data_IF_657153092421
#
_entry.id   IF_657153092421
#
_cell.length_a   1.000
_cell.length_b   1.000
_cell.length_c   1.000
_cell.angle_alpha   90.00
_cell.angle_beta   90.00
_cell.angle_gamma   90.00
#
_symmetry.space_group_name_H-M   'P 1'
#
loop_
_entity.id
_entity.type
_entity.pdbx_description
1 polymer ?
#
# COMPACT_ATOMS: atom_id res chain seq x y z
N UNK A 1 -71.73 -31.22 -51.90
CA UNK A 1 -72.30 -30.08 -52.19
C UNK A 1 -72.46 -29.24 -51.15
N UNK A 2 -71.94 -27.96 -51.62
CA UNK A 2 -71.72 -26.69 -50.70
C UNK A 2 -70.43 -26.54 -50.05
N UNK A 3 -69.40 -26.14 -50.15
CA UNK A 3 -69.32 -24.45 -50.42
C UNK A 3 -68.27 -24.26 -49.35
N UNK A 4 -68.02 -22.73 -49.35
CA UNK A 4 -66.72 -21.61 -49.99
C UNK A 4 -65.84 -22.00 -49.93
N UNK A 5 -65.02 -21.13 -50.37
CA UNK A 5 -64.34 -20.09 -51.46
C UNK A 5 -64.10 -19.07 -50.32
N UNK A 6 -63.18 -18.57 -49.78
CA UNK A 6 -62.86 -17.07 -49.09
C UNK A 6 -61.04 -16.73 -49.39
N UNK A 7 -60.86 -16.27 -50.89
CA UNK A 7 -59.51 -15.91 -51.28
C UNK A 7 -59.46 -14.27 -50.37
N UNK A 8 -58.10 -14.32 -49.35
CA UNK A 8 -57.83 -12.88 -48.81
C UNK A 8 -56.14 -12.70 -49.32
N UNK A 9 -56.46 -12.04 -50.40
CA UNK A 9 -55.99 -11.41 -51.06
C UNK A 9 -54.92 -10.04 -50.07
N UNK A 10 -53.76 -9.47 -49.64
CA UNK A 10 -53.36 -9.01 -48.52
C UNK A 10 -52.55 -8.23 -50.08
N UNK A 11 -52.83 -6.86 -50.23
CA UNK A 11 -52.32 -5.70 -51.00
C UNK A 11 -51.41 -4.71 -50.18
N UNK A 12 -50.84 -5.33 -50.06
CA UNK A 12 -49.34 -4.46 -49.67
C UNK A 12 -48.50 -2.80 -50.43
N UNK A 13 -49.44 -2.32 -50.11
CA UNK A 13 -48.86 -0.79 -50.95
C UNK A 13 -47.58 -0.84 -50.61
N UNK A 14 -46.51 -1.12 -51.01
CA UNK A 14 -45.31 -0.78 -51.23
C UNK A 14 -44.84 1.14 -51.42
N UNK A 15 -45.39 1.89 -50.79
CA UNK A 15 -45.05 3.54 -51.07
C UNK A 15 -43.56 3.69 -50.80
N UNK A 16 -43.25 3.81 -52.07
CA UNK A 16 -41.48 4.44 -51.80
C UNK A 16 -41.43 5.46 -51.76
N UNK A 17 -40.82 6.29 -50.15
CA UNK A 17 -40.60 7.52 -49.91
C UNK A 17 -39.07 7.42 -50.50
N UNK A 18 -39.31 8.22 -51.66
CA UNK A 18 -37.84 9.50 -51.91
C UNK A 18 -37.36 10.07 -51.24
N UNK A 19 -36.19 9.08 -50.43
CA UNK A 19 -35.44 10.18 -49.35
C UNK A 19 -34.60 11.11 -50.14
N UNK A 20 -34.63 12.51 -50.12
CA UNK A 20 -34.12 13.44 -50.56
C UNK A 20 -32.96 13.68 -49.60
N UNK A 21 -32.19 13.16 -50.05
CA UNK A 21 -30.40 13.60 -49.05
C UNK A 21 -30.29 14.96 -48.92
N UNK A 22 -30.91 16.13 -48.03
CA UNK A 22 -30.67 16.85 -47.89
C UNK A 22 -29.69 16.91 -46.96
N UNK A 23 -28.03 17.25 -47.74
CA UNK A 23 -27.00 17.47 -46.93
C UNK A 23 -27.12 19.14 -45.53
N UNK A 24 -27.54 18.66 -44.48
CA UNK A 24 -27.76 20.03 -43.59
C UNK A 24 -26.62 19.65 -43.08
N UNK A 25 -25.41 21.04 -43.85
CA UNK A 25 -24.68 21.56 -42.83
C UNK A 25 -24.13 21.75 -41.54
N UNK A 26 -23.53 20.41 -41.19
CA UNK A 26 -22.99 20.48 -40.11
C UNK A 26 -21.59 21.97 -39.61
N UNK A 27 -21.67 23.09 -40.00
CA UNK A 27 -21.43 24.14 -39.86
C UNK A 27 -21.65 24.54 -38.82
N UNK A 28 -20.90 24.69 -37.51
CA UNK A 28 -21.11 24.60 -35.60
C UNK A 28 -21.36 26.14 -35.86
N UNK A 29 -22.17 26.78 -35.66
CA UNK A 29 -21.90 28.20 -35.97
C UNK A 29 -20.98 28.74 -34.55
N UNK A 30 -20.05 29.53 -34.94
CA UNK A 30 -19.02 30.12 -33.81
C UNK A 30 -19.42 30.58 -32.46
N UNK A 31 -20.52 30.29 -31.70
CA UNK A 31 -21.14 30.51 -30.62
C UNK A 31 -22.03 29.76 -29.99
N UNK A 32 -22.81 28.77 -30.82
CA UNK A 32 -23.02 27.08 -29.83
C UNK A 32 -22.77 26.60 -29.07
N UNK A 33 -22.99 26.58 -27.71
CA UNK A 33 -22.41 25.45 -26.79
C UNK A 33 -22.92 24.04 -27.00
N UNK A 34 -21.52 23.65 -27.85
CA UNK A 34 -21.45 22.02 -28.27
C UNK A 34 -20.63 21.31 -27.96
N UNK A 35 -20.49 19.99 -27.53
CA UNK A 35 -20.14 19.00 -26.83
C UNK A 35 -18.23 19.45 -26.91
N UNK A 36 -18.06 19.36 -28.15
CA UNK A 36 -16.87 19.77 -28.26
C UNK A 36 -16.18 20.92 -27.80
N UNK A 37 -16.61 21.85 -27.90
CA UNK A 37 -16.40 23.75 -27.10
C UNK A 37 -15.97 23.06 -25.67
N UNK A 38 -17.08 22.45 -25.25
CA UNK A 38 -16.55 22.25 -23.50
C UNK A 38 -14.90 21.53 -23.67
N UNK A 39 -14.87 20.45 -24.27
CA UNK A 39 -13.19 20.20 -24.45
C UNK A 39 -12.20 20.92 -24.60
N UNK A 40 -12.41 21.77 -25.84
CA UNK A 40 -11.30 22.47 -26.26
C UNK A 40 -11.01 23.71 -25.08
N UNK A 41 -12.46 24.31 -24.24
CA UNK A 41 -12.45 25.39 -23.26
C UNK A 41 -11.34 24.41 -22.41
N UNK A 42 -11.40 23.26 -21.78
CA UNK A 42 -10.81 22.66 -20.74
C UNK A 42 -9.58 22.15 -21.03
N UNK A 43 -9.26 21.95 -22.37
CA UNK A 43 -7.91 21.93 -22.64
C UNK A 43 -6.91 22.89 -22.73
N UNK A 44 -7.77 23.97 -23.32
CA UNK A 44 -6.97 25.51 -23.19
C UNK A 44 -6.92 25.87 -21.61
N UNK A 45 -7.80 25.61 -20.93
CA UNK A 45 -7.84 25.60 -19.17
C UNK A 45 -6.62 25.22 -18.65
N UNK A 46 -6.58 23.50 -18.68
CA UNK A 46 -5.23 22.80 -18.50
C UNK A 46 -3.93 22.97 -18.86
N UNK A 47 -4.01 23.66 -20.00
CA UNK A 47 -2.68 24.43 -21.03
C UNK A 47 -2.12 25.38 -20.08
N UNK A 48 -2.85 26.56 -20.08
CA UNK A 48 -2.86 27.93 -19.43
C UNK A 48 -2.42 27.36 -17.96
N UNK A 49 -2.50 26.60 -17.17
CA UNK A 49 -2.66 25.84 -15.75
C UNK A 49 -1.11 25.45 -15.59
N UNK A 50 -0.81 24.19 -16.61
CA UNK A 50 0.48 23.67 -16.84
C UNK A 50 1.59 24.62 -17.18
N UNK A 51 1.27 25.82 -18.14
CA UNK A 51 2.63 26.69 -18.26
C UNK A 51 2.64 27.02 -16.91
N UNK A 52 1.78 27.87 -16.44
CA UNK A 52 1.85 28.78 -14.97
C UNK A 52 2.76 27.68 -13.84
N UNK A 53 2.72 26.77 -14.20
CA UNK A 53 3.13 25.94 -12.52
C UNK A 53 4.46 25.61 -13.20
N UNK A 54 5.06 25.56 -14.77
CA UNK A 54 6.09 25.38 -15.46
C UNK A 54 7.10 26.59 -15.30
N UNK A 55 6.50 27.93 -15.34
CA UNK A 55 7.14 28.92 -14.93
C UNK A 55 7.76 29.45 -13.77
N UNK A 56 6.52 28.89 -12.58
CA UNK A 56 7.12 29.04 -11.54
C UNK A 56 8.30 28.38 -10.56
N UNK A 57 8.24 26.87 -11.48
CA UNK A 57 9.38 25.89 -10.50
C UNK A 57 10.55 25.95 -11.14
N UNK A 58 10.68 26.69 -12.89
CA UNK A 58 12.22 27.19 -13.71
C UNK A 58 12.24 28.60 -12.97
N UNK A 59 11.53 29.74 -12.50
CA UNK A 59 12.00 30.71 -11.85
C UNK A 59 12.37 30.99 -10.45
N UNK A 60 12.70 30.17 -10.37
CA UNK A 60 12.82 30.29 -8.88
C UNK A 60 14.18 29.70 -8.51
N UNK A 61 15.43 30.13 -9.55
CA UNK A 61 16.28 29.36 -9.04
C UNK A 61 17.48 31.43 -9.04
N UNK A 62 16.52 32.68 -9.60
CA UNK A 62 17.30 33.34 -9.31
C UNK A 62 16.53 34.69 -8.75
N UNK A 63 17.62 35.21 -7.37
CA UNK A 63 17.23 36.26 -6.36
C UNK A 63 15.98 35.90 -5.13
N UNK A 64 17.14 36.22 -4.20
CA UNK A 64 16.73 36.32 -2.57
C UNK A 64 16.09 37.78 -2.99
N UNK A 65 15.02 38.37 -2.23
CA UNK A 65 14.81 39.31 -1.13
C UNK A 65 13.12 38.87 -1.16
N UNK A 66 12.50 38.48 0.00
CA UNK A 66 11.48 38.55 -0.03
C UNK A 66 10.72 39.81 0.82
N UNK A 67 10.16 40.76 -0.08
CA UNK A 67 9.20 41.50 -0.06
C UNK A 67 7.82 41.50 0.06
N UNK A 68 7.03 42.21 1.21
CA UNK A 68 5.93 41.89 1.69
C UNK A 68 5.00 42.57 0.75
N UNK A 69 4.03 41.02 0.32
CA UNK A 69 2.81 41.75 -1.01
C UNK A 69 1.60 41.15 0.13
N UNK A 70 0.75 42.27 0.41
CA UNK A 70 -0.41 42.03 0.93
C UNK A 70 -1.08 41.43 -0.06
N UNK A 71 -1.73 40.84 0.60
CA UNK A 71 -3.36 39.98 0.01
C UNK A 71 -4.40 40.37 -0.21
N UNK A 72 -4.42 40.92 -1.14
CA UNK A 72 -6.03 41.22 -1.80
C UNK A 72 -6.64 40.53 -1.62
N UNK A 73 -8.14 40.09 -0.94
CA UNK A 73 -9.23 39.14 -0.94
C UNK A 73 -10.23 38.90 -1.72
N UNK A 74 -9.58 38.33 -3.08
CA UNK A 74 -10.50 38.35 -4.03
C UNK A 74 -11.62 36.99 -4.09
N UNK A 75 -12.55 37.69 -3.09
CA UNK A 75 -13.70 36.49 -2.63
C UNK A 75 -14.44 35.57 -3.91
N UNK A 76 -14.27 34.51 -4.69
CA UNK A 76 -14.64 34.55 -5.65
C UNK A 76 -15.81 33.48 -5.36
N UNK A 77 -17.00 34.07 -5.41
CA UNK A 77 -18.59 33.27 -5.54
C UNK A 77 -18.57 32.56 -6.20
N UNK A 78 -18.20 31.11 -5.96
CA UNK A 78 -19.00 30.49 -7.05
C UNK A 78 -20.83 30.55 -6.90
N UNK A 79 -21.75 31.08 -7.75
CA UNK A 79 -22.86 30.87 -7.87
C UNK A 79 -22.95 28.90 -8.35
N UNK A 80 -23.60 28.69 -7.68
CA UNK A 80 -24.37 27.27 -7.91
C UNK A 80 -25.39 27.76 -8.96
N UNK A 81 -25.19 27.26 -9.74
CA UNK A 81 -26.23 27.12 -11.33
C UNK A 81 -26.63 25.67 -10.56
N UNK A 82 -28.11 26.27 -10.41
CA UNK A 82 -29.23 25.12 -10.42
C UNK A 82 -29.34 24.49 -12.04
N UNK A 83 -28.37 23.69 -11.89
CA UNK A 83 -28.56 22.77 -13.55
C UNK A 83 -29.58 21.69 -13.39
N UNK A 84 -31.14 22.31 -13.85
CA UNK A 84 -32.17 21.16 -13.50
C UNK A 84 -31.54 19.87 -14.39
N UNK A 85 -31.17 18.72 -14.11
CA UNK A 85 -31.18 17.71 -14.90
C UNK A 85 -31.95 17.03 -15.97
N UNK A 86 -32.36 17.59 -16.75
CA UNK A 86 -32.87 17.25 -17.84
C UNK A 86 -32.10 15.57 -18.05
N UNK A 87 -32.85 14.41 -17.48
CA UNK A 87 -32.21 13.39 -17.99
C UNK A 87 -32.86 12.96 -19.50
N UNK A 88 -32.22 13.58 -20.26
CA UNK A 88 -32.25 12.95 -21.58
C UNK A 88 -32.63 11.93 -22.01
N UNK A 89 -33.36 11.02 -22.49
CA UNK A 89 -33.92 9.77 -22.74
C UNK A 89 -33.06 8.94 -23.51
N UNK A 90 -32.19 9.74 -24.15
CA UNK A 90 -30.80 8.84 -25.14
C UNK A 90 -29.74 8.56 -24.34
N UNK A 91 -29.70 8.43 -22.83
CA UNK A 91 -28.50 7.40 -22.87
C UNK A 91 -28.51 5.96 -23.51
N UNK A 92 -27.55 6.35 -24.30
CA UNK A 92 -27.32 5.40 -25.12
C UNK A 92 -26.84 3.77 -24.22
N UNK A 93 -27.49 2.75 -24.84
CA UNK A 93 -27.54 1.24 -23.51
C UNK A 93 -25.74 1.39 -23.62
N UNK A 94 -25.60 1.09 -22.19
CA UNK A 94 -24.16 0.43 -22.16
C UNK A 94 -23.53 -0.50 -22.92
N UNK A 95 -22.89 -0.59 -23.70
CA UNK A 95 -22.32 -0.83 -24.89
C UNK A 95 -22.26 -0.80 -26.30
N UNK A 96 -22.85 -0.10 -26.74
CA UNK A 96 -23.15 0.76 -27.95
C UNK A 96 -22.00 1.63 -28.23
N UNK A 97 -20.87 1.53 -29.37
CA UNK A 97 -19.81 2.85 -29.88
C UNK A 97 -20.34 4.04 -30.03
N UNK A 98 -20.49 5.31 -28.82
CA UNK A 98 -20.56 6.47 -28.82
C UNK A 98 -19.50 6.95 -28.49
N UNK A 99 -19.96 8.43 -29.21
CA UNK A 99 -18.27 9.41 -29.07
C UNK A 99 -18.26 9.58 -27.57
N UNK A 100 -19.14 10.00 -26.80
CA UNK A 100 -18.81 9.92 -25.42
C UNK A 100 -17.93 8.80 -24.79
N UNK A 101 -18.18 7.75 -25.38
CA UNK A 101 -17.41 6.00 -24.63
C UNK A 101 -16.02 6.15 -25.46
N UNK A 102 -15.48 6.83 -26.50
CA UNK A 102 -14.55 6.50 -27.28
C UNK A 102 -13.31 7.66 -26.06
N UNK A 103 -14.19 8.95 -25.78
CA UNK A 103 -13.25 10.14 -25.19
C UNK A 103 -13.07 9.35 -23.81
N UNK A 104 -14.42 8.79 -22.98
CA UNK A 104 -14.35 7.97 -21.72
C UNK A 104 -13.04 7.15 -21.79
N UNK A 105 -12.52 6.13 -22.89
CA UNK A 105 -11.90 5.23 -22.42
C UNK A 105 -10.63 5.87 -22.60
N UNK A 106 -10.34 6.61 -23.63
CA UNK A 106 -9.24 7.52 -23.84
C UNK A 106 -8.65 8.25 -22.05
N UNK A 107 -9.98 8.75 -21.88
CA UNK A 107 -9.64 9.39 -20.41
C UNK A 107 -8.92 8.43 -19.75
N UNK A 108 -9.66 7.69 -19.40
CA UNK A 108 -9.36 6.18 -18.26
C UNK A 108 -7.93 5.68 -18.52
N UNK A 109 -7.54 5.60 -19.88
CA UNK A 109 -6.47 4.59 -20.47
C UNK A 109 -5.07 6.19 -20.23
N UNK A 110 -5.60 7.46 -20.56
CA UNK A 110 -4.69 8.54 -20.03
C UNK A 110 -4.37 8.59 -18.26
N UNK A 111 -5.70 8.46 -17.54
CA UNK A 111 -5.45 8.31 -16.07
C UNK A 111 -4.77 7.22 -15.16
N UNK A 112 -4.99 5.88 -16.27
CA UNK A 112 -3.90 4.97 -16.25
C UNK A 112 -2.29 4.73 -16.56
N UNK A 113 -2.08 5.78 -17.27
CA UNK A 113 -0.80 6.11 -17.25
C UNK A 113 0.28 6.96 -16.90
N UNK A 114 -0.77 8.32 -16.32
CA UNK A 114 -0.27 9.43 -15.88
C UNK A 114 -0.11 8.72 -14.53
N UNK A 115 -0.98 8.01 -13.58
CA UNK A 115 -0.90 7.09 -12.63
C UNK A 115 0.35 6.53 -12.35
N UNK A 116 1.04 5.29 -13.92
CA UNK A 116 1.84 4.60 -13.73
C UNK A 116 3.20 5.43 -13.62
N UNK A 117 3.12 6.45 -14.65
CA UNK A 117 4.44 7.59 -14.68
C UNK A 117 4.75 8.32 -12.85
N UNK A 118 3.47 8.82 -12.58
CA UNK A 118 3.72 9.55 -10.78
C UNK A 118 4.50 8.13 -10.04
N UNK A 119 3.79 7.16 -10.15
CA UNK A 119 4.12 5.78 -9.50
C UNK A 119 5.85 5.59 -9.39
N UNK A 120 5.98 5.37 -10.99
CA UNK A 120 7.44 4.92 -11.19
C UNK A 120 8.66 6.00 -10.65
N UNK A 121 7.78 7.25 -10.76
CA UNK A 121 8.45 8.12 -10.67
C UNK A 121 8.75 8.78 -9.01
N UNK A 122 7.70 8.24 -8.22
CA UNK A 122 7.75 8.22 -7.05
C UNK A 122 8.76 6.95 -6.15
N UNK A 123 8.78 5.83 -6.67
CA UNK A 123 9.66 4.91 -6.98
C UNK A 123 11.36 5.29 -7.08
N UNK A 124 11.08 6.18 -8.25
CA UNK A 124 12.90 6.96 -8.37
C UNK A 124 13.17 7.87 -7.53
N UNK A 125 12.46 8.28 -6.86
CA UNK A 125 12.58 9.57 -6.35
C UNK A 125 12.77 8.98 -4.76
N UNK A 126 12.19 7.44 -4.38
CA UNK A 126 12.68 6.80 -3.10
C UNK A 126 11.75 7.18 -2.09
N UNK A 127 10.25 8.03 -2.77
CA UNK A 127 8.90 8.36 -2.51
C UNK A 127 8.14 7.03 -1.90
N UNK A 128 8.03 6.85 -0.60
CA UNK A 128 6.94 5.58 -0.31
C UNK A 128 7.91 4.89 0.65
N UNK A 129 7.15 4.14 1.79
CA UNK A 129 7.54 3.53 3.10
C UNK A 129 8.79 2.20 2.78
N UNK A 130 8.37 1.60 1.74
CA UNK A 130 9.10 0.22 0.89
C UNK A 130 10.63 0.52 1.00
N UNK A 131 10.55 2.25 0.19
CA UNK A 131 11.75 2.72 -0.54
C UNK A 131 12.13 3.79 0.89
N UNK A 132 12.00 4.09 1.87
CA UNK A 132 12.66 4.79 2.93
C UNK A 132 13.50 3.06 3.62
N UNK A 133 12.45 1.91 3.64
CA UNK A 133 13.26 0.70 4.31
C UNK A 133 14.22 0.41 3.90
N UNK A 134 14.40 0.07 2.63
CA UNK A 134 15.68 0.00 1.44
C UNK A 134 16.79 0.54 1.62
N UNK A 135 16.33 1.89 1.76
CA UNK A 135 17.47 2.34 2.14
C UNK A 135 17.86 2.62 3.94
N UNK A 136 16.96 2.38 4.84
CA UNK A 136 17.97 1.90 5.70
C UNK A 136 18.38 0.43 5.81
N UNK A 137 18.42 -0.43 5.53
CA UNK A 137 18.85 -1.77 4.88
C UNK A 137 20.01 -1.64 4.39
N UNK A 138 19.94 -0.10 3.40
CA UNK A 138 21.42 -0.21 2.60
C UNK A 138 22.53 0.41 3.45
N UNK A 139 22.10 1.28 4.38
CA UNK A 139 22.62 2.12 4.93
C UNK A 139 23.11 1.25 6.35
N UNK A 140 22.41 0.34 6.58
CA UNK A 140 23.07 -0.70 7.54
C UNK A 140 23.53 -1.98 6.93
N UNK A 141 24.03 -2.45 5.52
CA UNK A 141 24.67 -3.17 5.02
C UNK A 141 23.94 -4.30 4.79
N UNK A 142 22.51 -4.26 4.98
CA UNK A 142 21.93 -5.92 4.55
C UNK A 142 22.11 -6.58 3.60
N UNK A 143 22.52 -6.32 2.50
CA UNK A 143 22.90 -7.00 1.48
C UNK A 143 24.48 -7.29 1.49
N UNK A 144 25.57 -7.18 2.65
CA UNK A 144 26.48 -7.56 3.12
C UNK A 144 26.33 -8.62 4.01
N UNK A 145 25.45 -8.67 4.66
CA UNK A 145 25.01 -9.27 6.19
C UNK A 145 24.10 -9.67 6.08
N UNK A 146 24.56 -11.13 6.97
CA UNK A 146 22.95 -12.00 7.11
C UNK A 146 22.36 -11.56 8.72
N UNK A 147 20.88 -12.00 8.04
CA UNK A 147 20.10 -12.06 9.70
C UNK A 147 21.34 -12.70 10.60
N UNK A 148 21.78 -13.51 10.46
CA UNK A 148 21.98 -14.29 11.70
C UNK A 148 23.56 -13.45 12.28
N UNK A 149 24.25 -12.91 11.14
CA UNK A 149 25.72 -11.74 11.60
C UNK A 149 24.97 -10.50 12.79
N UNK A 150 23.52 -9.98 11.80
CA UNK A 150 23.50 -8.97 12.32
C UNK A 150 22.87 -9.31 14.08
N UNK A 151 22.23 -10.05 14.54
CA UNK A 151 21.94 -10.25 15.86
C UNK A 151 23.25 -10.36 16.00
N UNK A 152 24.01 -11.56 16.08
CA UNK A 152 25.34 -11.63 16.67
C UNK A 152 25.93 -10.19 16.68
N UNK A 153 26.33 -9.51 15.82
CA UNK A 153 27.22 -8.19 15.91
C UNK A 153 25.92 -6.89 16.55
N UNK A 154 25.72 -7.44 17.69
CA UNK A 154 24.98 -6.47 18.79
C UNK A 154 25.03 -4.93 19.16
N UNK A 155 26.67 -4.91 18.41
CA UNK A 155 26.99 -3.82 18.69
C UNK A 155 27.50 -3.24 17.21
N UNK A 156 26.94 -2.97 16.01
CA UNK A 156 27.25 -2.55 15.27
C UNK A 156 27.47 -1.00 15.41
N UNK A 157 28.80 -0.30 15.54
CA UNK A 157 29.18 0.85 15.57
C UNK A 157 29.34 2.06 14.12
N UNK A 158 27.83 2.47 14.22
CA UNK A 158 27.60 3.42 13.21
C UNK A 158 28.70 4.88 13.55
N UNK A 159 28.87 5.44 12.52
CA UNK A 159 29.57 6.73 12.85
C UNK A 159 28.46 7.51 13.12
N UNK A 160 28.24 8.98 13.90
CA UNK A 160 27.30 9.52 14.64
C UNK A 160 26.57 10.43 13.15
N UNK A 161 27.28 10.63 12.05
CA UNK A 161 27.15 10.63 10.81
C UNK A 161 25.69 9.60 10.52
N UNK A 162 25.70 8.39 10.03
CA UNK A 162 24.93 7.70 9.72
C UNK A 162 24.10 6.87 11.16
N UNK A 163 24.42 7.04 12.18
CA UNK A 163 23.22 7.13 12.69
C UNK A 163 22.34 8.67 12.88
N UNK A 164 22.45 9.79 12.99
CA UNK A 164 21.91 10.84 12.55
C UNK A 164 20.72 10.67 11.23
N UNK A 165 21.41 9.87 10.49
CA UNK A 165 20.55 9.69 8.64
C UNK A 165 20.12 8.46 8.97
N UNK A 166 20.24 7.53 9.51
CA UNK A 166 19.44 6.47 9.97
C UNK A 166 18.28 6.85 11.16
N UNK A 167 18.29 7.69 11.67
CA UNK A 167 17.03 7.89 12.85
C UNK A 167 16.32 9.21 11.69
N UNK A 168 17.17 9.87 10.91
CA UNK A 168 16.37 10.80 10.11
C UNK A 168 15.58 10.20 9.37
N UNK A 169 15.90 8.98 8.74
CA UNK A 169 14.71 7.64 7.83
C UNK A 169 13.82 7.04 8.67
N UNK A 170 14.25 6.48 9.96
CA UNK A 170 12.97 6.31 10.68
C UNK A 170 12.33 6.83 11.00
N UNK A 171 12.25 8.32 11.45
CA UNK A 171 11.33 9.23 11.87
C UNK A 171 10.46 9.29 10.32
N UNK A 172 10.92 9.52 9.08
CA UNK A 172 10.34 9.21 7.81
C UNK A 172 9.58 8.50 7.90
N UNK A 173 9.42 6.90 8.35
CA UNK A 173 8.93 5.78 8.59
C UNK A 173 8.03 5.95 9.12
N UNK A 174 8.13 6.43 10.44
CA UNK A 174 7.10 6.75 11.55
C UNK A 174 5.99 7.97 10.89
N UNK A 175 6.65 9.07 10.06
CA UNK A 175 5.46 9.65 9.24
C UNK A 175 4.68 9.14 8.36
N UNK A 176 4.65 8.05 7.54
CA UNK A 176 4.42 7.54 6.95
C UNK A 176 3.43 6.34 7.34
N UNK A 177 3.66 5.68 8.44
CA UNK A 177 2.65 4.99 9.39
C UNK A 177 1.67 6.15 9.88
N UNK A 178 1.63 7.44 9.57
CA UNK A 178 0.96 8.11 10.55
C UNK A 178 -0.22 8.77 9.04
N UNK A 179 0.56 8.60 7.62
CA UNK A 179 -0.56 9.16 6.85
C UNK A 179 -1.49 9.26 7.07
N UNK A 180 -2.82 9.53 6.40
CA UNK A 180 -3.67 9.63 5.97
C UNK A 180 -4.43 8.63 5.23
N UNK A 181 -3.72 8.34 4.50
CA UNK A 181 -3.78 7.06 3.14
C UNK A 181 -3.49 5.53 3.63
N UNK A 182 -4.49 4.77 4.11
CA UNK A 182 -4.22 3.36 4.89
C UNK A 182 -3.38 2.71 4.39
N UNK A 183 -3.15 2.75 2.97
CA UNK A 183 -2.82 1.73 1.97
C UNK A 183 -0.98 2.08 2.51
N UNK A 184 -0.75 2.95 2.08
CA UNK A 184 0.72 3.84 2.45
C UNK A 184 0.60 3.41 4.14
N UNK A 185 0.06 3.74 5.05
CA UNK A 185 0.27 3.21 6.93
C UNK A 185 0.29 1.90 6.58
N UNK A 186 -0.31 0.94 6.34
CA UNK A 186 -0.31 -0.81 5.61
C UNK A 186 1.22 -0.90 5.97
N UNK A 187 1.46 -0.81 4.75
CA UNK A 187 3.22 -0.81 4.27
C UNK A 187 3.72 -0.32 5.20
N UNK A 188 3.87 1.18 5.52
CA UNK A 188 4.79 1.32 6.56
C UNK A 188 4.85 0.99 7.86
N UNK A 189 3.81 0.09 8.59
CA UNK A 189 3.63 -0.66 9.77
C UNK A 189 4.87 -2.11 9.20
N UNK A 190 4.16 -2.42 8.69
CA UNK A 190 4.64 -3.95 8.40
C UNK A 190 5.88 -3.73 8.08
N UNK A 191 6.47 -2.99 7.01
CA UNK A 191 8.24 -2.45 7.27
C UNK A 191 8.77 -2.24 8.42
N UNK A 192 8.36 -1.72 9.37
CA UNK A 192 8.98 -1.29 10.55
C UNK A 192 8.80 -2.71 11.22
N UNK A 193 7.68 -3.64 11.39
CA UNK A 193 7.74 -5.04 12.02
C UNK A 193 9.12 -5.60 11.33
N UNK A 194 8.91 -5.94 9.60
CA UNK A 194 10.15 -6.79 9.36
C UNK A 194 11.50 -6.06 9.54
N UNK A 195 12.06 -4.49 9.78
CA UNK A 195 13.09 -3.71 10.14
C UNK A 195 13.36 -4.24 11.20
N UNK A 196 12.48 -3.91 12.41
CA UNK A 196 12.95 -4.37 13.78
C UNK A 196 13.55 -6.17 13.63
N UNK A 197 12.63 -6.79 13.22
CA UNK A 197 12.88 -8.38 13.57
C UNK A 197 14.98 -8.50 12.74
N UNK A 198 14.66 -7.97 11.75
CA UNK A 198 15.85 -7.62 10.93
C UNK A 198 16.98 -7.47 11.42
N UNK A 199 17.02 -6.68 12.05
CA UNK A 199 18.28 -5.84 12.74
C UNK A 199 17.60 -5.35 14.36
N UNK A 200 18.48 -5.65 15.24
CA UNK A 200 18.36 -5.25 16.30
C UNK A 200 18.31 -3.66 16.96
N UNK A 201 19.39 -3.22 16.14
CA UNK A 201 20.12 -1.82 16.19
C UNK A 201 18.93 -1.03 15.61
N UNK A 202 18.23 -0.86 14.39
CA UNK A 202 16.93 -0.41 13.87
C UNK A 202 15.47 -0.43 14.92
N UNK A 203 15.50 -1.27 15.79
CA UNK A 203 14.78 -1.66 16.69
C UNK A 203 15.08 -0.51 17.92
N UNK A 204 16.31 -0.60 18.44
CA UNK A 204 16.75 0.18 19.28
C UNK A 204 16.74 1.76 18.82
N UNK A 205 16.70 2.22 17.81
CA UNK A 205 16.64 3.36 17.67
C UNK A 205 14.99 4.04 17.45
N UNK A 206 14.45 2.78 16.95
CA UNK A 206 12.81 3.75 16.71
C UNK A 206 12.81 3.23 18.55
N UNK A 207 12.37 2.94 19.12
CA UNK A 207 12.53 2.48 20.64
C UNK A 207 12.81 4.20 21.53
N UNK A 208 13.36 4.41 20.56
CA UNK A 208 14.17 6.00 21.29
C UNK A 208 13.15 6.68 20.40
N UNK A 209 12.27 6.80 19.43
CA UNK A 209 11.25 7.56 19.35
C UNK A 209 9.99 7.57 20.08
N UNK A 210 9.45 8.78 19.96
CA UNK A 210 8.20 9.10 20.47
C UNK A 210 6.91 8.43 19.85
N UNK A 211 6.74 6.57 20.07
CA UNK A 211 6.10 6.04 19.17
C UNK A 211 4.47 6.09 19.25
N UNK A 212 4.79 6.63 20.78
CA UNK A 212 3.24 6.64 20.66
C UNK A 212 1.99 7.45 20.12
N UNK A 213 3.29 8.81 20.05
CA UNK A 213 2.89 9.80 19.31
C UNK A 213 3.05 9.46 17.61
N UNK A 214 3.72 8.64 17.03
CA UNK A 214 3.26 8.43 15.45
C UNK A 214 2.40 7.40 15.38
N UNK A 215 2.12 6.25 15.87
CA UNK A 215 1.41 5.48 16.33
C UNK A 215 -0.06 5.89 16.19
N UNK A 216 0.04 6.92 17.17
CA UNK A 216 -1.49 7.02 17.95
C UNK A 216 -2.48 7.16 16.43
N UNK A 217 -3.26 6.00 16.56
CA UNK A 217 -4.42 5.86 15.63
C UNK A 217 -5.52 6.89 15.39
N UNK A 218 -5.01 7.92 14.17
CA UNK A 218 -6.44 8.70 14.25
C UNK A 218 -7.68 8.36 13.19
N UNK A 219 -7.91 6.86 13.21
CA UNK A 219 -8.77 6.07 12.18
C UNK A 219 -9.05 4.97 12.87
N UNK A 220 -10.53 4.59 13.43
CA UNK A 220 -11.33 3.44 14.22
C UNK A 220 -11.13 1.83 13.19
N UNK A 221 -9.61 1.68 12.19
CA UNK A 221 -10.00 0.51 11.59
C UNK A 221 -9.55 -0.63 12.12
N UNK A 222 -10.22 -1.72 12.66
CA UNK A 222 -9.51 -2.83 13.29
C UNK A 222 -8.32 -3.30 12.68
N UNK A 223 -8.45 -3.56 11.24
CA UNK A 223 -7.30 -3.78 10.90
C UNK A 223 -5.81 -3.15 11.20
N UNK A 224 -6.16 -1.88 11.21
CA UNK A 224 -5.13 -1.15 11.26
C UNK A 224 -4.75 -0.74 12.72
N UNK A 225 -5.56 -1.17 13.81
CA UNK A 225 -5.18 -0.99 14.84
C UNK A 225 -4.41 -2.25 15.40
N UNK A 226 -4.54 -3.28 14.67
CA UNK A 226 -3.63 -4.91 14.80
C UNK A 226 -2.57 -4.47 14.34
N UNK A 227 -2.21 -4.02 13.10
CA UNK A 227 -1.20 -3.64 12.63
C UNK A 227 -0.07 -2.76 13.69
N UNK A 228 -1.00 -1.61 13.69
CA UNK A 228 0.25 -1.16 14.71
C UNK A 228 0.29 -1.14 16.41
N UNK A 229 -0.76 -2.17 17.13
CA UNK A 229 -0.41 -2.99 18.37
C UNK A 229 0.83 -3.94 17.72
N UNK A 230 0.59 -4.93 16.75
CA UNK A 230 1.74 -5.63 16.09
C UNK A 230 3.68 -4.43 15.68
N UNK A 231 3.94 -3.46 15.41
CA UNK A 231 4.53 -2.53 15.22
C UNK A 231 4.88 -2.16 16.68
N UNK A 232 4.18 -1.78 17.42
CA UNK A 232 4.46 -1.21 18.43
C UNK A 232 5.19 -2.46 19.73
N UNK A 233 4.99 -3.27 19.51
CA UNK A 233 5.06 -4.77 20.12
C UNK A 233 6.37 -5.35 19.79
N UNK A 234 6.87 -5.02 18.29
CA UNK A 234 8.23 -5.61 17.63
C UNK A 234 9.11 -4.81 18.09
N UNK A 235 8.48 -3.06 18.68
CA UNK A 235 10.04 -2.17 18.54
C UNK A 235 10.05 -2.61 20.52
N UNK A 236 9.08 -2.48 21.39
CA UNK A 236 9.29 -2.17 22.33
C UNK A 236 9.26 -3.69 23.03
N UNK A 237 9.41 -4.64 22.47
CA UNK A 237 9.32 -6.19 23.27
C UNK A 237 10.82 -6.50 23.00
N UNK A 238 11.54 -5.97 23.69
CA UNK A 238 12.84 -6.46 24.10
C UNK A 238 13.00 -7.77 24.13
N UNK A 239 12.37 -8.44 25.41
CA UNK A 239 12.47 -9.65 26.03
C UNK A 239 12.25 -10.87 24.66
N UNK A 240 11.07 -10.34 23.46
CA UNK A 240 10.63 -11.23 22.43
C UNK A 240 12.38 -11.59 22.03
N UNK A 241 12.69 -10.11 21.82
CA UNK A 241 13.98 -9.70 20.57
C UNK A 241 15.16 -10.42 21.37
N UNK A 242 15.36 -10.47 22.25
CA UNK A 242 16.47 -11.12 22.98
C UNK A 242 16.41 -12.59 23.13
N UNK A 243 15.06 -13.40 22.57
CA UNK A 243 14.91 -14.95 22.77
C UNK A 243 15.37 -15.43 21.20
N UNK A 244 14.68 -14.34 20.12
CA UNK A 244 15.20 -14.42 18.88
C UNK A 244 16.52 -14.26 18.69
N UNK A 245 17.50 -13.59 18.78
CA UNK A 245 18.61 -13.33 18.71
C UNK A 245 19.65 -14.56 19.25
N UNK A 246 18.99 -15.54 20.54
CA UNK A 246 19.45 -16.23 21.02
C UNK A 246 19.21 -17.73 20.16
N UNK A 247 17.80 -17.88 19.36
CA UNK A 247 17.68 -18.41 18.41
C UNK A 247 18.69 -18.52 17.38
N UNK A 248 18.88 -17.42 16.72
CA UNK A 248 19.45 -16.96 15.19
C UNK A 248 20.97 -16.84 15.84
N UNK A 249 21.41 -16.92 16.82
CA UNK A 249 22.61 -16.66 17.10
C UNK A 249 23.13 -18.57 17.67
N UNK A 250 22.08 -19.79 17.25
CA UNK A 250 22.31 -20.68 17.54
C UNK A 250 22.74 -21.21 19.17
N UNK A 251 22.81 -20.14 19.87
CA UNK A 251 22.78 -20.07 21.54
C UNK A 251 22.07 -21.01 22.08
N UNK A 252 20.87 -21.09 21.77
CA UNK A 252 19.64 -21.89 22.25
C UNK A 252 20.08 -23.58 22.07
N UNK A 253 21.05 -23.71 20.81
CA UNK A 253 21.74 -25.55 21.46
C UNK A 253 22.21 -25.61 22.06
N UNK A 254 22.64 -24.59 22.93
CA UNK A 254 23.42 -25.08 24.27
C UNK A 254 22.96 -25.32 25.46
N UNK A 255 21.59 -24.75 25.45
CA UNK A 255 20.71 -24.84 26.61
C UNK A 255 20.05 -25.97 26.42
N UNK A 256 20.23 -27.23 26.84
CA UNK A 256 19.55 -28.34 26.85
C UNK A 256 18.40 -28.08 27.11
N UNK A 257 17.29 -28.58 26.64
CA UNK A 257 15.66 -28.37 26.42
C UNK A 257 14.96 -28.59 28.23
N UNK A 258 15.47 -28.29 29.01
CA UNK A 258 14.75 -27.48 30.23
C UNK A 258 14.09 -26.10 30.46
N UNK A 259 15.19 -25.41 30.46
CA UNK A 259 15.73 -23.96 30.37
C UNK A 259 14.45 -23.48 29.50
N UNK A 260 14.94 -23.67 28.20
CA UNK A 260 13.92 -22.90 27.09
C UNK A 260 12.33 -22.93 27.86
N UNK A 261 11.81 -23.89 28.42
CA UNK A 261 10.61 -23.92 28.79
C UNK A 261 10.56 -22.34 29.94
N UNK A 262 11.06 -23.10 31.09
CA UNK A 262 11.07 -22.08 31.96
C UNK A 262 11.19 -20.30 31.42
N UNK A 263 11.89 -20.13 30.81
CA UNK A 263 11.92 -18.30 30.19
C UNK A 263 10.91 -18.13 29.08
N UNK A 264 10.33 -18.78 28.37
CA UNK A 264 9.28 -18.79 28.00
C UNK A 264 8.41 -18.43 28.40
N UNK A 265 8.08 -19.48 29.79
CA UNK A 265 6.57 -19.69 30.03
C UNK A 265 6.47 -18.44 31.48
N UNK A 266 8.49 -17.96 32.07
CA UNK A 266 8.58 -16.86 32.86
C UNK A 266 7.84 -15.29 32.13
N UNK A 267 8.23 -15.72 30.66
CA UNK A 267 7.87 -14.07 29.90
C UNK A 267 6.32 -13.29 30.08
N UNK A 268 5.35 -14.59 30.26
CA UNK A 268 3.96 -14.27 29.95
C UNK A 268 3.58 -14.36 28.87
N UNK A 269 4.46 -15.30 27.83
CA UNK A 269 4.13 -15.68 26.82
C UNK A 269 3.54 -17.30 27.10
N UNK A 270 2.18 -17.39 26.67
CA UNK A 270 1.29 -18.32 27.60
C UNK A 270 1.44 -19.55 25.98
N UNK A 271 2.31 -20.40 26.25
CA UNK A 271 2.48 -21.27 25.37
C UNK A 271 1.89 -22.33 25.70
N UNK A 272 1.15 -22.74 26.76
CA UNK A 272 0.16 -23.60 27.05
C UNK A 272 -1.03 -23.23 26.57
N UNK A 273 -1.76 -21.91 26.96
CA UNK A 273 -2.63 -21.31 26.23
C UNK A 273 -2.67 -21.20 24.57
N UNK A 274 -1.30 -21.03 23.91
CA UNK A 274 -1.20 -21.59 22.67
C UNK A 274 -1.66 -22.71 21.79
N UNK A 275 -0.83 -23.77 23.01
CA UNK A 275 -0.70 -25.18 22.61
C UNK A 275 -2.28 -25.84 22.99
N UNK A 276 -2.85 -25.23 24.23
CA UNK A 276 -4.49 -25.37 24.35
C UNK A 276 -5.48 -25.01 23.71
N UNK A 277 -4.99 -23.57 23.12
CA UNK A 277 -6.07 -23.44 21.97
C UNK A 277 -6.05 -24.21 20.55
N UNK A 278 -4.80 -24.35 20.16
CA UNK A 278 -4.09 -25.57 19.17
C UNK A 278 -5.35 -26.54 19.28
N UNK A 279 -5.55 -27.36 21.02
CA UNK A 279 -6.22 -27.97 20.85
C UNK A 279 -7.62 -28.27 21.34
N UNK A 280 -8.39 -26.61 21.23
CA UNK A 280 -9.57 -26.74 21.69
C UNK A 280 -10.12 -25.59 20.95
N UNK A 281 -9.68 -25.10 19.94
CA UNK A 281 -10.44 -23.97 19.06
C UNK A 281 -10.05 -24.25 17.75
N UNK A 282 -10.67 -24.77 16.94
CA UNK A 282 -10.53 -25.14 15.48
C UNK A 282 -9.34 -24.29 14.75
N UNK A 283 -8.23 -24.89 14.34
CA UNK A 283 -7.14 -24.54 13.89
C UNK A 283 -7.14 -23.52 12.53
N UNK A 284 -8.27 -22.91 12.48
CA UNK A 284 -8.23 -22.14 11.32
C UNK A 284 -7.53 -20.90 11.33
N UNK A 285 -7.37 -20.34 12.80
CA UNK A 285 -6.39 -18.81 12.90
C UNK A 285 -4.90 -18.90 13.43
N UNK A 286 -4.75 -20.15 13.95
CA UNK A 286 -3.38 -20.68 13.87
C UNK A 286 -2.92 -20.91 12.60
N UNK A 287 -3.58 -21.47 11.79
CA UNK A 287 -3.40 -22.28 10.38
C UNK A 287 -3.44 -21.09 9.36
N UNK A 288 -4.09 -19.83 9.82
CA UNK A 288 -4.26 -18.68 9.17
C UNK A 288 -3.28 -17.61 9.31
N UNK A 289 -2.87 -17.97 10.53
CA UNK A 289 -1.18 -16.71 11.19
C UNK A 289 0.13 -17.72 10.25
N UNK A 290 0.58 -19.04 10.89
CA UNK A 290 1.08 -20.06 10.20
C UNK A 290 0.53 -19.36 8.45
N UNK A 291 -0.63 -19.88 7.90
CA UNK A 291 -0.03 -19.43 5.93
C UNK A 291 0.21 -18.21 6.06
N UNK A 292 -0.17 -17.48 6.90
CA UNK A 292 0.45 -15.77 6.17
C UNK A 292 1.82 -15.82 6.82
N UNK A 293 2.29 -16.43 7.96
CA UNK A 293 3.57 -16.58 7.85
C UNK A 293 4.63 -17.46 6.49
N UNK A 294 3.63 -18.71 6.22
CA UNK A 294 3.58 -19.74 4.56
C UNK A 294 4.17 -19.16 3.79
N UNK A 295 3.58 -17.74 3.51
CA UNK A 295 3.98 -16.91 2.40
C UNK A 295 5.24 -16.40 2.59
N UNK A 296 6.03 -16.31 3.60
CA UNK A 296 7.04 -15.88 3.88
C UNK A 296 8.00 -16.46 4.67
N UNK A 297 9.43 -16.55 3.62
CA UNK A 297 10.40 -17.23 3.92
C UNK A 297 10.51 -17.98 5.47
N UNK A 298 10.62 -17.09 6.14
CA UNK A 298 10.24 -17.48 7.47
C UNK A 298 9.60 -18.54 8.46
N UNK A 299 8.37 -18.94 7.39
CA UNK A 299 8.48 -19.94 8.18
C UNK A 299 8.91 -21.66 7.89
N UNK A 300 9.39 -21.65 6.33
CA UNK A 300 10.15 -22.96 5.66
C UNK A 300 11.49 -22.87 6.63
N UNK A 301 11.78 -21.78 7.38
CA UNK A 301 13.40 -21.71 8.44
C UNK A 301 12.70 -22.22 9.87
N UNK A 302 11.62 -21.86 10.23
CA UNK A 302 11.02 -22.18 11.52
C UNK A 302 10.82 -23.93 11.02
N UNK A 303 9.91 -24.36 10.39
CA UNK A 303 9.73 -25.79 9.91
C UNK A 303 11.01 -26.73 9.81
N UNK A 304 11.77 -25.99 9.40
CA UNK A 304 13.17 -26.44 9.22
C UNK A 304 14.17 -26.70 10.54
N UNK A 305 13.92 -25.62 11.27
CA UNK A 305 14.61 -25.80 12.40
C UNK A 305 13.87 -26.61 13.75
N UNK A 306 12.79 -26.55 13.59
CA UNK A 306 11.21 -28.15 14.28
C UNK A 306 11.96 -28.90 14.07
N UNK A 307 12.22 -29.24 12.90
CA UNK A 307 12.58 -30.70 12.44
C UNK A 307 14.22 -30.88 12.39
N UNK A 308 14.84 -29.80 12.34
CA UNK A 308 16.38 -30.22 12.93
C UNK A 308 16.35 -30.28 14.22
N UNK A 309 15.44 -29.68 15.28
CA UNK A 309 15.74 -29.99 16.15
C UNK A 309 14.96 -31.13 17.14
N UNK A 310 13.61 -31.72 16.45
CA UNK A 310 12.97 -32.77 16.30
C UNK A 310 14.05 -34.13 15.95
N UNK A 311 14.91 -34.00 15.17
CA UNK A 311 15.92 -35.02 14.83
C UNK A 311 17.11 -35.11 16.08
N UNK A 312 17.71 -33.91 16.48
CA UNK A 312 18.81 -33.49 17.42
C UNK A 312 18.00 -34.32 18.97
N UNK A 313 16.84 -34.17 18.89
CA UNK A 313 16.30 -34.57 19.99
C UNK A 313 16.08 -36.38 19.71
N UNK A 314 15.84 -36.82 18.77
CA UNK A 314 16.15 -38.10 18.75
C UNK A 314 17.98 -39.17 18.57
N UNK A 315 18.06 -38.40 18.01
CA UNK A 315 19.82 -38.51 17.68
C UNK A 315 20.72 -38.72 19.22
N UNK A 316 19.99 -38.29 20.19
CA UNK A 316 20.46 -37.99 21.55
C UNK A 316 20.91 -39.78 22.23
N UNK A 317 22.33 -40.19 22.59
CA UNK A 317 22.49 -41.27 22.68
C UNK A 317 22.22 -41.62 23.97
N UNK A 318 21.75 -42.84 24.94
CA UNK A 318 21.66 -42.95 25.96
C UNK A 318 22.88 -42.74 26.60
N UNK A 319 23.31 -42.29 26.79
CA UNK A 319 24.03 -42.57 28.05
C UNK A 319 24.01 -42.53 29.68
N UNK A 320 23.09 -43.19 29.79
CA UNK A 320 22.52 -43.39 31.50
C UNK A 320 22.11 -44.64 31.61
N UNK A 321 23.20 -45.73 31.83
CA UNK A 321 23.27 -46.59 32.75
C UNK A 321 24.44 -47.09 32.73
N UNK A 322 25.31 -46.99 33.29
CA UNK A 322 26.37 -47.59 34.28
C UNK A 322 27.38 -46.96 35.28
N UNK A 323 26.35 -46.70 36.66
CA UNK A 323 27.31 -46.39 37.85
C UNK A 323 26.37 -47.11 38.62
#
# INVERSE_FOLDING_TARGET
MHGDDTTYEDSVHLARSETISTVSTNATAPNLPGPGRNVGRLTAYLGTRLEQSMTLRFGRRSSLNPEVISSQDSTIQLGRIESNASVSTTATAPNLPGAGRTVGLLLDNLGAHMESFVNELALRQGIGPQAVAREIRRLLGHERTTIFQRHAEASLQLNEKEERALKKRCKRLLKYARNTVSTTQYEALDEIISLTIEDPHTRVLLAKQDLSHYLAHKYNEPYLKLMTSRALDSVENERVHNLWSGVLQGRLSRYTGEIMLQNITESGFDVDGIMKADTMHRGHDLARFLRSLEEDNMVAYLRALKTTLSLAIQTRPSWQHDI
#
